data_IF_287787737876
#
_entry.id   IF_287787737876
#
_cell.length_a   1.000
_cell.length_b   1.000
_cell.length_c   1.000
_cell.angle_alpha   90.00
_cell.angle_beta   90.00
_cell.angle_gamma   90.00
#
_symmetry.space_group_name_H-M   'P 1'
#
loop_
_entity.id
_entity.type
_entity.pdbx_description
1 polymer ?
#
# COMPACT_ATOMS: atom_id res chain seq x y z
N UNK A 1 4.73 19.89 0.63
CA UNK A 1 4.79 19.00 1.74
C UNK A 1 5.52 19.70 3.12
N UNK A 2 4.89 19.97 4.15
CA UNK A 2 5.41 20.44 5.31
C UNK A 2 6.43 19.76 6.25
N UNK A 3 7.74 20.69 6.69
CA UNK A 3 8.34 19.73 7.11
C UNK A 3 8.35 18.70 7.97
N UNK A 4 7.39 18.90 8.70
CA UNK A 4 7.42 17.58 10.04
C UNK A 4 6.88 16.33 8.62
N UNK A 5 6.52 16.32 7.90
CA UNK A 5 5.89 14.95 7.49
C UNK A 5 7.21 14.76 6.42
N UNK A 6 7.88 15.96 5.41
CA UNK A 6 8.93 15.44 5.27
C UNK A 6 9.89 14.60 6.09
N UNK A 7 10.30 15.04 7.64
CA UNK A 7 11.19 14.48 8.59
C UNK A 7 10.91 12.96 8.95
N UNK A 8 8.73 12.76 8.96
CA UNK A 8 8.65 11.08 9.07
C UNK A 8 8.61 10.15 7.81
N UNK A 9 8.81 10.74 6.61
CA UNK A 9 7.95 9.96 5.63
C UNK A 9 9.17 9.37 5.02
N UNK A 10 10.57 10.37 4.93
CA UNK A 10 11.78 10.40 4.12
C UNK A 10 12.68 9.70 5.06
N UNK A 11 13.63 8.88 4.50
CA UNK A 11 14.83 8.68 5.67
C UNK A 11 15.71 9.97 5.90
N UNK A 12 16.23 9.78 6.85
CA UNK A 12 16.92 10.82 7.61
C UNK A 12 18.63 10.16 7.24
N UNK A 13 18.90 10.86 6.30
CA UNK A 13 21.15 11.16 6.12
C UNK A 13 21.66 12.44 6.66
N UNK A 14 22.49 11.54 6.60
CA UNK A 14 23.64 12.78 7.28
C UNK A 14 23.66 14.23 6.55
N UNK A 15 23.12 15.29 6.78
CA UNK A 15 23.17 17.05 6.34
C UNK A 15 24.29 17.13 6.05
N UNK A 16 25.31 17.14 6.45
CA UNK A 16 26.88 17.01 6.22
C UNK A 16 27.41 16.84 4.85
N UNK A 17 26.65 15.32 4.25
CA UNK A 17 26.83 14.67 2.78
C UNK A 17 25.89 15.63 2.24
N UNK A 18 25.23 16.13 2.09
CA UNK A 18 24.11 17.12 1.27
C UNK A 18 23.26 15.91 0.20
N UNK A 19 23.00 14.70 0.59
CA UNK A 19 22.63 13.74 -0.01
C UNK A 19 20.98 13.46 -0.31
N UNK A 20 20.41 13.34 -1.46
CA UNK A 20 18.84 13.46 -1.57
C UNK A 20 18.15 13.03 -0.53
N UNK A 21 17.05 13.25 -0.38
CA UNK A 21 16.13 12.41 0.59
C UNK A 21 15.42 10.80 0.38
N UNK A 22 15.31 10.38 0.43
CA UNK A 22 14.55 8.85 -0.48
C UNK A 22 13.53 8.58 0.45
N UNK A 23 11.86 8.20 -0.19
CA UNK A 23 11.18 7.87 0.65
C UNK A 23 11.33 6.73 1.72
N UNK A 24 10.79 6.65 3.00
CA UNK A 24 11.09 5.67 3.80
C UNK A 24 9.99 4.50 3.36
N UNK A 25 11.19 3.19 2.96
CA UNK A 25 10.46 2.48 2.46
C UNK A 25 10.42 0.93 3.07
N UNK A 26 11.10 1.18 4.71
CA UNK A 26 11.32 0.60 5.54
C UNK A 26 10.14 -0.90 5.85
N UNK A 27 9.41 -0.04 6.16
CA UNK A 27 7.69 -0.86 6.28
C UNK A 27 7.10 -1.51 5.26
N UNK A 28 7.16 -0.95 4.20
CA UNK A 28 6.64 -1.74 2.68
C UNK A 28 7.21 -2.89 2.56
N UNK A 29 8.90 -2.73 2.55
CA UNK A 29 9.85 -4.06 2.37
C UNK A 29 9.34 -5.07 4.01
N UNK A 30 9.46 -4.97 4.57
CA UNK A 30 9.43 -5.18 5.96
C UNK A 30 7.68 -6.22 6.41
N UNK A 31 6.53 -5.67 5.47
CA UNK A 31 5.73 -6.23 4.90
C UNK A 31 5.92 -7.00 3.94
N UNK A 32 6.38 -6.83 2.73
CA UNK A 32 6.61 -7.38 1.89
C UNK A 32 7.54 -8.95 1.92
N UNK A 33 8.63 -8.74 2.94
CA UNK A 33 9.33 -9.67 3.29
C UNK A 33 8.60 -10.91 4.35
N UNK A 34 7.75 -10.24 4.98
CA UNK A 34 6.94 -11.30 5.93
C UNK A 34 5.65 -12.10 4.92
N UNK A 35 5.76 -12.32 3.69
CA UNK A 35 5.29 -12.32 3.22
C UNK A 35 3.28 -11.83 2.76
N UNK A 36 3.33 -10.39 3.06
CA UNK A 36 2.16 -9.50 2.69
C UNK A 36 2.19 -9.45 1.47
N UNK A 37 1.36 -8.66 0.91
CA UNK A 37 0.83 -8.40 -0.15
C UNK A 37 0.11 -7.05 -0.19
N UNK A 38 0.79 -6.25 -0.71
CA UNK A 38 -0.09 -4.94 -1.11
C UNK A 38 -1.35 -4.91 -2.23
N UNK A 39 -2.74 -4.89 -1.99
CA UNK A 39 -3.72 -4.91 -2.58
C UNK A 39 -4.00 -4.29 -3.51
N UNK A 40 -3.54 -3.44 -3.31
CA UNK A 40 -3.28 -1.99 -4.89
C UNK A 40 -2.35 -2.29 -5.91
N UNK A 41 -1.34 -2.86 -5.75
CA UNK A 41 0.02 -3.41 -6.33
C UNK A 41 -0.65 -4.80 -6.86
N UNK A 42 -0.88 -5.59 -5.92
CA UNK A 42 -1.90 -6.93 -6.41
C UNK A 42 -2.51 -7.02 -7.89
N UNK A 43 -3.78 -5.91 -7.59
CA UNK A 43 -4.42 -5.74 -9.00
C UNK A 43 -4.02 -4.60 -9.60
N UNK A 44 -3.10 -3.88 -9.72
CA UNK A 44 -2.75 -2.82 -10.77
C UNK A 44 -1.97 -3.97 -11.67
N UNK A 45 -0.57 -5.11 -10.97
CA UNK A 45 -0.60 -6.04 -11.60
C UNK A 45 -0.79 -7.41 -12.80
N UNK A 46 -2.67 -7.33 -12.24
CA UNK A 46 -3.53 -7.99 -12.88
C UNK A 46 -3.84 -7.18 -14.11
N UNK A 47 -4.56 -5.94 -14.30
CA UNK A 47 -5.05 -4.99 -15.01
C UNK A 47 -4.24 -4.22 -15.39
N UNK A 48 -3.30 -3.81 -14.98
CA UNK A 48 -2.48 -2.68 -15.68
C UNK A 48 -3.22 -1.25 -15.42
N UNK A 49 -4.15 -1.32 -14.62
CA UNK A 49 -4.70 -0.05 -14.56
C UNK A 49 -3.97 1.02 -13.00
N UNK A 50 -3.36 2.08 -13.87
CA UNK A 50 -2.66 2.78 -13.16
C UNK A 50 -3.33 3.59 -12.29
N UNK A 51 -4.79 3.48 -12.52
CA UNK A 51 -5.76 3.91 -11.47
C UNK A 51 -5.38 3.58 -10.27
N UNK A 52 -5.47 2.27 -9.67
CA UNK A 52 -5.17 1.79 -9.03
C UNK A 52 -3.78 2.54 -7.67
N UNK A 53 -3.05 2.85 -8.36
CA UNK A 53 -2.04 3.54 -7.65
C UNK A 53 -1.87 4.71 -7.22
N UNK A 54 -3.01 5.50 -7.85
CA UNK A 54 -3.30 7.03 -7.51
C UNK A 54 -3.19 7.48 -6.30
N UNK A 55 -2.57 8.83 -5.87
CA UNK A 55 -2.20 9.29 -4.65
C UNK A 55 -3.44 8.62 -4.21
N UNK A 56 -3.28 8.25 -2.27
CA UNK A 56 -4.05 8.63 -1.01
C UNK A 56 -4.33 9.63 -0.30
N UNK A 57 -3.32 10.63 -0.39
CA UNK A 57 -3.35 11.73 -0.29
C UNK A 57 -2.66 12.95 -0.97
N UNK A 58 -2.64 13.99 -1.00
CA UNK A 58 -2.11 15.17 -1.72
C UNK A 58 -1.26 14.50 -3.13
N UNK A 59 -0.27 13.80 -2.69
CA UNK A 59 0.68 13.59 -3.50
C UNK A 59 1.11 12.07 -3.57
N UNK A 60 1.09 11.54 -2.33
CA UNK A 60 1.51 10.13 -2.35
C UNK A 60 0.74 9.01 -2.01
N UNK A 61 0.94 7.86 -2.40
CA UNK A 61 0.18 6.90 -2.21
C UNK A 61 0.71 6.58 -0.23
N UNK A 62 -0.29 6.44 0.34
CA UNK A 62 0.90 6.29 1.82
C UNK A 62 -0.32 5.54 2.63
N UNK A 63 -1.60 5.77 2.63
CA UNK A 63 -2.60 4.65 2.43
C UNK A 63 -2.63 3.34 2.03
N UNK A 64 -2.79 2.37 2.65
CA UNK A 64 -2.29 0.78 1.92
C UNK A 64 -2.70 -0.23 2.89
N UNK A 65 -3.81 -1.21 2.11
CA UNK A 65 -4.16 -2.27 2.79
C UNK A 65 -3.18 -3.53 2.50
N UNK A 66 -2.85 -3.89 3.18
CA UNK A 66 -1.89 -5.15 3.02
C UNK A 66 -2.39 -6.63 3.96
N UNK A 67 -2.63 -7.38 2.81
CA UNK A 67 -3.40 -8.85 3.05
C UNK A 67 -2.49 -10.27 3.39
N UNK A 68 -2.82 -11.21 3.72
CA UNK A 68 -1.50 -12.24 3.61
C UNK A 68 -1.83 -13.14 1.85
N UNK A 69 -0.72 -13.89 1.52
CA UNK A 69 -0.67 -14.12 0.73
C UNK A 69 -1.92 -15.13 0.05
N UNK A 70 -2.61 -15.82 1.45
CA UNK A 70 -3.52 -16.67 0.87
C UNK A 70 -4.55 -16.03 0.42
N UNK A 71 -5.03 -14.36 1.04
CA UNK A 71 -6.06 -13.53 0.78
C UNK A 71 -5.69 -12.86 -0.81
N UNK A 72 -4.70 -12.94 -1.40
CA UNK A 72 -4.27 -12.62 -2.52
C UNK A 72 -5.42 -12.65 -3.71
N UNK A 73 -5.21 -14.10 -4.02
CA UNK A 73 -5.95 -14.28 -5.18
C UNK A 73 -7.94 -13.63 -4.98
N UNK A 74 -8.22 -13.61 -3.46
CA UNK A 74 -9.88 -13.01 -3.71
C UNK A 74 -9.43 -11.90 -3.52
N UNK A 75 -8.50 -10.80 -3.79
CA UNK A 75 -8.68 -9.61 -4.34
C UNK A 75 -9.76 -9.30 -5.23
N UNK A 76 -10.65 -8.61 -5.25
CA UNK A 76 -11.55 -8.63 -7.08
C UNK A 76 -11.54 -7.03 -6.37
N UNK A 77 -11.39 -6.14 -5.93
CA UNK A 77 -11.53 -4.68 -6.35
C UNK A 77 -10.95 -4.10 -5.45
N UNK A 78 -10.11 -2.38 -5.17
CA UNK A 78 -9.78 -1.31 -4.25
C UNK A 78 -10.51 -0.23 -4.80
N UNK A 79 -10.60 0.41 -3.93
CA UNK A 79 -11.47 1.48 -4.19
C UNK A 79 -10.79 2.59 -3.28
N UNK A 80 -10.46 4.21 -3.71
CA UNK A 80 -10.28 5.54 -2.76
C UNK A 80 -12.04 5.85 -2.47
N UNK A 81 -12.05 5.70 -1.36
CA UNK A 81 -13.35 6.80 -0.90
C UNK A 81 -13.21 8.15 -0.57
N UNK A 82 -13.79 9.11 -1.58
CA UNK A 82 -13.65 10.53 -1.47
C UNK A 82 -15.20 11.15 -1.48
N UNK A 83 -15.60 10.63 -0.74
CA UNK A 83 -17.78 10.97 -0.85
C UNK A 83 -17.77 11.40 0.75
N UNK A 84 -18.27 12.64 0.94
CA UNK A 84 -18.13 13.31 -0.07
C UNK A 84 -16.75 14.33 -0.39
N UNK A 85 -16.88 15.12 -0.98
CA UNK A 85 -14.84 15.30 -2.00
C UNK A 85 -14.59 16.15 -0.68
N UNK A 86 -13.29 16.33 -0.42
CA UNK A 86 -12.68 16.99 0.54
C UNK A 86 -12.65 16.58 1.61
N UNK A 87 -13.21 15.49 2.29
CA UNK A 87 -13.92 15.32 3.84
C UNK A 87 -12.49 15.50 4.40
N UNK A 88 -11.72 14.70 3.68
CA UNK A 88 -10.16 14.71 4.48
C UNK A 88 -9.20 15.02 3.77
N UNK A 89 -7.88 15.26 4.40
CA UNK A 89 -6.66 15.17 3.59
C UNK A 89 -6.34 14.14 2.70
N UNK A 90 -6.44 12.88 3.39
CA UNK A 90 -6.72 11.90 2.74
C UNK A 90 -7.92 11.03 2.32
N UNK A 91 -7.83 10.22 1.20
CA UNK A 91 -8.84 9.43 0.87
C UNK A 91 -9.21 8.11 1.44
N UNK A 92 -10.25 7.88 1.93
CA UNK A 92 -10.36 6.35 2.45
C UNK A 92 -10.13 5.11 1.47
N UNK A 93 -9.63 3.73 2.11
CA UNK A 93 -9.24 3.17 1.12
C UNK A 93 -10.35 1.75 1.87
N UNK A 94 -10.96 1.08 0.83
CA UNK A 94 -11.57 -0.15 0.56
C UNK A 94 -11.06 -0.90 0.09
N UNK A 95 -11.28 -2.35 0.39
CA UNK A 95 -11.09 -3.22 -0.53
C UNK A 95 -12.24 -4.33 -0.91
N UNK A 96 -12.82 -5.54 -1.79
CA UNK A 96 -13.40 -6.29 -1.58
C UNK A 96 -13.30 -7.21 -2.21
N UNK A 97 -13.05 -8.20 -1.18
CA UNK A 97 -12.79 -10.14 -1.16
C UNK A 97 -13.95 -11.02 -1.36
N UNK A 98 -13.40 -11.33 -2.56
CA UNK A 98 -14.40 -12.95 -2.85
C UNK A 98 -13.32 -14.28 -2.03
N UNK A 99 -14.03 -14.18 -1.45
CA UNK A 99 -13.71 -15.40 -0.22
C UNK A 99 -14.00 -16.94 -0.55
N UNK A 100 -14.27 -17.12 -1.97
CA UNK A 100 -14.57 -18.09 -2.59
C UNK A 100 -12.87 -18.74 -2.99
N UNK A 101 -12.40 -17.50 -3.45
CA UNK A 101 -11.21 -17.55 -3.94
C UNK A 101 -9.76 -17.69 -3.03
N UNK A 102 -10.24 -17.75 -1.91
CA UNK A 102 -9.04 -17.85 -0.79
C UNK A 102 -7.88 -19.40 -0.75
N UNK A 103 -6.72 -18.52 -1.18
CA UNK A 103 -5.85 -20.48 -0.80
C UNK A 103 -6.15 -20.78 0.32
N UNK A 104 -6.61 -22.22 0.56
CA UNK A 104 -6.54 -22.96 1.96
C UNK A 104 -5.82 -23.70 2.01
N UNK A 105 -4.78 -23.80 1.02
CA UNK A 105 -4.32 -25.14 1.44
C UNK A 105 -3.23 -25.11 3.13
N UNK A 106 -3.54 -26.51 3.32
CA UNK A 106 -3.25 -26.38 4.94
C UNK A 106 -2.41 -25.55 5.50
N UNK A 107 -2.22 -24.77 6.66
CA UNK A 107 -0.94 -24.19 7.43
C UNK A 107 0.17 -24.60 7.37
N UNK A 108 0.20 -25.65 7.16
CA UNK A 108 0.84 -26.84 7.31
C UNK A 108 1.86 -27.47 6.35
N UNK A 109 1.84 -26.57 5.01
CA UNK A 109 2.08 -26.75 3.76
C UNK A 109 3.11 -25.27 3.45
N UNK A 110 2.97 -24.44 3.99
CA UNK A 110 3.57 -23.31 4.41
C UNK A 110 5.04 -23.71 4.63
N UNK A 111 5.83 -24.09 3.50
CA UNK A 111 7.27 -24.82 3.99
C UNK A 111 8.03 -22.70 3.71
#
# INVERSE_FOLDING_TARGET
MRPYNLGSRTVHTDPALGLPRFPNRQVAWTLAANGLVDAAWWLYQQSGDEELLRPTCLEERIDQVWVSAPLAPALVAYHLLDTPVGASDHHGVAITLDLGRVVKNDPWDYR
#
